data_IF_030930870425
#
_entry.id   IF_030930870425
#
_cell.length_a   1.000
_cell.length_b   1.000
_cell.length_c   1.000
_cell.angle_alpha   90.00
_cell.angle_beta   90.00
_cell.angle_gamma   90.00
#
_symmetry.space_group_name_H-M   'P 1'
#
loop_
_entity.id
_entity.type
_entity.pdbx_description
1 polymer ?
#
# COMPACT_ATOMS: atom_id res chain seq x y z
N UNK A 1 17.39 -17.09 -12.79
CA UNK A 1 16.64 -16.09 -12.60
C UNK A 1 15.39 -17.47 -12.97
N UNK A 2 14.59 -18.20 -12.04
CA UNK A 2 13.64 -19.23 -12.72
C UNK A 2 12.85 -17.93 -13.91
N UNK A 3 12.67 -18.41 -15.28
CA UNK A 3 12.45 -17.92 -16.45
C UNK A 3 10.85 -17.65 -15.76
N UNK A 4 10.20 -16.28 -15.57
CA UNK A 4 8.40 -15.85 -15.16
C UNK A 4 7.45 -16.23 -16.39
N UNK A 5 7.05 -17.64 -15.72
CA UNK A 5 5.85 -18.07 -16.78
C UNK A 5 4.56 -17.15 -17.12
N UNK A 6 4.47 -17.26 -17.61
CA UNK A 6 3.35 -16.61 -18.68
C UNK A 6 3.29 -15.24 -19.70
N UNK A 7 2.74 -15.09 -20.40
CA UNK A 7 2.45 -13.90 -20.84
C UNK A 7 2.43 -12.74 -19.89
N UNK A 8 3.47 -11.13 -20.17
CA UNK A 8 3.84 -10.13 -19.66
C UNK A 8 4.06 -10.51 -17.80
N UNK A 9 5.06 -11.38 -17.94
CA UNK A 9 5.23 -11.64 -16.32
C UNK A 9 6.06 -10.43 -15.55
N UNK A 10 6.33 -9.04 -16.42
CA UNK A 10 6.14 -8.04 -15.70
C UNK A 10 5.43 -7.17 -14.53
N UNK A 11 3.81 -7.66 -14.94
CA UNK A 11 3.13 -7.36 -13.75
C UNK A 11 2.83 -8.27 -12.62
N UNK A 12 4.00 -9.24 -12.48
CA UNK A 12 4.00 -10.07 -11.17
C UNK A 12 5.04 -9.55 -10.57
N UNK A 13 5.57 -8.09 -10.44
CA UNK A 13 6.63 -7.78 -9.73
C UNK A 13 6.35 -7.06 -8.95
N UNK A 14 6.74 -6.92 -7.69
CA UNK A 14 6.68 -5.64 -6.91
C UNK A 14 6.44 -4.42 -7.32
N UNK A 15 7.67 -3.39 -8.13
CA UNK A 15 7.33 -2.56 -8.74
C UNK A 15 6.38 -2.25 -9.90
N UNK A 16 5.76 -3.49 -10.49
CA UNK A 16 4.85 -3.02 -10.75
C UNK A 16 3.66 -3.03 -10.26
N UNK A 17 3.14 -3.54 -9.10
CA UNK A 17 2.17 -3.70 -8.12
C UNK A 17 2.44 -2.55 -7.59
N UNK A 18 3.13 -1.87 -7.36
CA UNK A 18 3.82 -0.63 -6.41
C UNK A 18 3.29 0.74 -7.46
N UNK A 19 3.54 0.55 -8.75
CA UNK A 19 2.87 1.80 -9.22
C UNK A 19 1.91 2.24 -9.88
N UNK A 20 0.67 0.98 -9.34
CA UNK A 20 -0.76 1.11 -9.29
C UNK A 20 -1.16 2.60 -8.47
N UNK A 21 -1.70 3.00 -9.10
CA UNK A 21 -2.79 4.92 -8.65
C UNK A 21 -3.60 4.97 -8.31
N UNK A 22 -4.69 3.76 -8.50
CA UNK A 22 -5.73 3.77 -8.05
C UNK A 22 -5.67 3.28 -6.59
N UNK A 23 -6.08 3.78 -5.38
CA UNK A 23 -6.32 3.73 -4.06
C UNK A 23 -7.84 4.42 -3.65
N UNK A 24 -8.87 3.33 -3.76
CA UNK A 24 -10.47 3.50 -3.05
C UNK A 24 -10.33 4.06 -1.74
N UNK A 25 -11.36 4.75 -2.00
CA UNK A 25 -12.12 5.78 -0.83
C UNK A 25 -12.60 4.87 0.37
N UNK A 26 -12.38 4.47 1.60
CA UNK A 26 -12.31 3.53 2.92
C UNK A 26 -13.72 3.41 3.03
N UNK A 27 -14.79 3.95 2.01
CA UNK A 27 -16.18 3.86 2.33
C UNK A 27 -16.37 2.47 0.93
N UNK A 28 -15.75 2.24 0.46
CA UNK A 28 -15.89 0.85 -0.69
C UNK A 28 -14.96 -0.20 -0.51
N UNK A 29 -16.12 -1.18 -0.23
CA UNK A 29 -15.81 -2.64 0.24
C UNK A 29 -15.68 -3.40 -0.40
N UNK A 30 -16.75 -3.50 -1.60
CA UNK A 30 -16.80 -4.47 -3.03
C UNK A 30 -16.73 -3.88 -4.30
N UNK A 31 -15.77 -4.00 -4.86
CA UNK A 31 -15.66 -3.44 -6.72
C UNK A 31 -15.28 -4.85 -7.41
N UNK A 32 -16.69 -5.05 -8.33
CA UNK A 32 -17.02 -5.84 -9.48
C UNK A 32 -16.67 -5.00 -10.98
N UNK A 33 -16.16 -6.26 -11.52
CA UNK A 33 -15.90 -5.65 -13.15
C UNK A 33 -16.55 -6.50 -13.55
N UNK A 34 -17.66 -6.14 -14.73
CA UNK A 34 -17.91 -7.30 -15.69
C UNK A 34 -17.62 -7.10 -16.75
N UNK A 35 -17.08 -7.68 -17.70
CA UNK A 35 -16.52 -7.68 -19.42
C UNK A 35 -16.71 -8.80 -19.79
N UNK A 36 -16.85 -8.80 -21.31
CA UNK A 36 -17.01 -10.00 -22.28
C UNK A 36 -15.84 -10.47 -22.75
N UNK A 37 -15.12 -11.68 -22.96
CA UNK A 37 -14.86 -12.57 -23.86
C UNK A 37 -14.41 -11.92 -24.77
N UNK A 38 -14.93 -11.84 -25.85
CA UNK A 38 -15.68 -11.58 -27.14
C UNK A 38 -16.16 -10.19 -27.33
N UNK A 39 -16.20 -9.72 -28.65
CA UNK A 39 -16.73 -8.43 -29.19
C UNK A 39 -15.71 -7.53 -28.70
N UNK A 40 -15.42 -6.37 -29.87
CA UNK A 40 -14.43 -5.14 -30.20
C UNK A 40 -14.85 -4.35 -28.81
N UNK A 41 -15.71 -3.74 -28.45
CA UNK A 41 -16.23 -2.88 -27.59
C UNK A 41 -15.51 -3.13 -26.28
N UNK A 42 -15.44 -4.53 -25.91
CA UNK A 42 -15.13 -5.08 -24.79
C UNK A 42 -13.50 -5.22 -24.71
N UNK A 43 -12.89 -4.29 -25.29
CA UNK A 43 -11.16 -4.83 -25.64
C UNK A 43 -10.44 -4.35 -24.31
N UNK A 44 -10.95 -2.76 -24.32
CA UNK A 44 -10.43 -2.21 -23.14
C UNK A 44 -10.84 -2.38 -21.59
N UNK A 45 -11.57 -2.74 -21.73
CA UNK A 45 -12.10 -3.70 -20.04
C UNK A 45 -11.92 -4.77 -20.21
N UNK A 46 -11.17 -5.90 -20.85
CA UNK A 46 -10.29 -6.77 -21.10
C UNK A 46 -8.46 -6.46 -20.97
N UNK A 47 -8.36 -5.46 -20.98
CA UNK A 47 -6.75 -4.67 -20.95
C UNK A 47 -6.74 -4.20 -19.82
N UNK A 48 -8.13 -3.56 -18.76
CA UNK A 48 -7.96 -3.10 -17.68
C UNK A 48 -8.02 -4.08 -16.99
N UNK A 49 -8.42 -5.29 -16.78
CA UNK A 49 -8.43 -6.35 -16.33
C UNK A 49 -7.13 -7.24 -16.06
N UNK A 50 -6.37 -7.24 -17.38
CA UNK A 50 -5.06 -7.80 -17.61
C UNK A 50 -4.44 -6.82 -16.78
N UNK A 51 -4.16 -5.82 -17.27
CA UNK A 51 -3.34 -4.77 -16.84
C UNK A 51 -3.19 -3.89 -15.55
N UNK A 52 -4.50 -3.30 -15.11
CA UNK A 52 -4.64 -3.02 -13.57
C UNK A 52 -5.32 -3.80 -12.18
N UNK A 53 -6.10 -4.67 -13.29
CA UNK A 53 -6.80 -5.51 -11.31
C UNK A 53 -5.66 -5.88 -10.48
N UNK A 54 -4.64 -6.52 -10.88
CA UNK A 54 -3.62 -6.83 -10.45
C UNK A 54 -3.02 -5.52 -8.99
N UNK A 55 -2.94 -4.58 -9.71
CA UNK A 55 -2.24 -3.42 -9.62
C UNK A 55 -3.45 -2.97 -7.96
N UNK A 56 -5.04 -2.76 -8.57
CA UNK A 56 -5.98 -2.21 -7.86
C UNK A 56 -6.26 -3.20 -6.75
N UNK A 57 -5.69 -4.31 -6.55
CA UNK A 57 -6.27 -5.69 -5.32
C UNK A 57 -4.86 -5.33 -4.44
N UNK A 58 -3.52 -5.17 -5.04
CA UNK A 58 -2.43 -4.75 -4.21
C UNK A 58 -2.43 -3.75 -3.89
N UNK A 59 -2.86 -2.77 -4.17
CA UNK A 59 -3.38 -1.35 -2.82
C UNK A 59 -4.35 -1.22 -1.98
N UNK A 60 -5.44 -1.81 -2.74
CA UNK A 60 -6.49 -1.77 -1.76
C UNK A 60 -6.88 -3.55 -1.27
N UNK A 61 -5.94 -4.28 -0.28
CA UNK A 61 -6.18 -5.37 0.47
C UNK A 61 -7.62 -5.60 0.96
N UNK A 62 -8.16 -4.73 1.75
CA UNK A 62 -9.20 -4.32 2.50
C UNK A 62 -10.79 -4.76 1.54
N UNK A 63 -10.59 -4.11 0.39
CA UNK A 63 -11.58 -4.10 -0.19
C UNK A 63 -11.65 -5.98 -1.31
N UNK A 64 -12.92 -6.42 -1.40
CA UNK A 64 -13.02 -7.44 -2.22
C UNK A 64 -13.41 -6.92 -3.76
N UNK A 65 -12.23 -7.65 -4.78
CA UNK A 65 -12.50 -7.54 -6.19
C UNK A 65 -13.02 -8.90 -6.56
N UNK A 66 -14.17 -8.69 -7.38
CA UNK A 66 -14.56 -9.84 -8.21
C UNK A 66 -15.12 -9.77 -9.87
N UNK A 67 -14.72 -10.75 -10.57
CA UNK A 67 -14.56 -10.69 -11.68
C UNK A 67 -15.95 -11.05 -12.03
N UNK A 68 -17.06 -10.53 -13.28
CA UNK A 68 -18.00 -11.50 -14.12
C UNK A 68 -17.42 -11.68 -15.28
N UNK A 69 -17.82 -12.62 -16.03
CA UNK A 69 -17.64 -12.77 -17.61
C UNK A 69 -19.01 -12.84 -18.21
N UNK A 70 -18.98 -12.45 -18.99
CA UNK A 70 -20.05 -12.68 -20.26
C UNK A 70 -21.43 -13.21 -19.52
N UNK A 71 -22.02 -12.20 -18.38
CA UNK A 71 -23.16 -12.21 -18.29
C UNK A 71 -23.95 -10.63 -18.77
N UNK A 72 -23.44 -9.81 -18.96
CA UNK A 72 -24.25 -8.59 -19.78
C UNK A 72 -23.76 -8.46 -20.86
N UNK A 73 -24.26 -7.35 -22.11
CA UNK A 73 -23.95 -7.79 -23.09
C UNK A 73 -22.90 -6.60 -23.36
N UNK A 74 -22.94 -5.25 -22.47
CA UNK A 74 -22.13 -4.69 -22.47
C UNK A 74 -21.31 -4.54 -20.98
N UNK A 75 -20.02 -4.15 -21.15
CA UNK A 75 -19.06 -4.45 -19.74
C UNK A 75 -19.18 -3.01 -18.88
N UNK A 76 -19.50 -3.29 -17.62
CA UNK A 76 -19.38 -2.23 -16.27
C UNK A 76 -18.88 -2.45 -15.24
N UNK A 77 -18.27 -1.22 -14.48
CA UNK A 77 -17.49 -1.56 -13.08
C UNK A 77 -19.03 -1.34 -12.52
N UNK A 78 -18.64 -1.99 -11.30
CA UNK A 78 -20.16 -1.90 -10.13
C UNK A 78 -19.21 -1.40 -9.02
N UNK A 79 -18.61 -0.74 -8.32
CA UNK A 79 -18.69 0.00 -6.60
C UNK A 79 -19.89 -0.75 -5.44
N UNK A 80 -19.28 -1.13 -4.40
CA UNK A 80 -20.28 -1.14 -3.49
C UNK A 80 -19.98 -0.49 -2.04
N UNK A 81 -20.86 0.76 -1.58
CA UNK A 81 -20.33 1.46 -0.40
C UNK A 81 -21.33 0.63 0.69
N UNK A 82 -20.25 0.42 2.12
CA UNK A 82 -20.19 0.43 3.29
C UNK A 82 -21.84 0.70 3.78
N UNK A 83 -22.25 1.72 2.77
CA UNK A 83 -23.39 2.65 3.31
C UNK A 83 -24.69 1.69 2.56
N UNK A 84 -24.33 0.83 1.84
CA UNK A 84 -25.24 0.13 0.83
C UNK A 84 -25.38 1.00 -0.74
N UNK A 85 -24.62 2.47 -0.46
CA UNK A 85 -24.77 2.98 -1.97
C UNK A 85 -24.04 2.18 -3.55
N UNK A 86 -24.68 2.51 -4.19
CA UNK A 86 -23.98 1.40 -5.47
C UNK A 86 -23.35 2.78 -6.38
N UNK A 87 -21.94 2.31 -7.06
CA UNK A 87 -22.02 3.16 -8.48
C UNK A 87 -21.66 2.30 -9.34
N UNK A 88 -22.81 2.73 -10.74
CA UNK A 88 -22.52 2.03 -11.19
C UNK A 88 -21.41 3.08 -12.35
N UNK A 89 -20.31 2.60 -13.31
CA UNK A 89 -19.42 3.10 -14.49
C UNK A 89 -19.39 2.03 -15.86
N UNK A 90 -20.28 3.06 -16.40
CA UNK A 90 -19.85 1.97 -18.05
C UNK A 90 -19.11 2.74 -18.30
N UNK A 91 -18.26 1.23 -18.77
CA UNK A 91 -17.13 1.30 -19.42
C UNK A 91 -16.94 0.26 -20.99
N UNK A 92 -18.23 0.66 -21.63
CA UNK A 92 -18.38 0.02 -23.16
C UNK A 92 -17.46 1.15 -24.74
N UNK A 93 -16.90 0.56 -25.06
CA UNK A 93 -15.74 0.96 -25.97
C UNK A 93 -14.74 2.27 -25.34
N UNK A 94 -14.57 2.10 -24.21
CA UNK A 94 -13.55 2.95 -23.69
C UNK A 94 -12.04 2.43 -23.35
N UNK A 95 -11.18 2.66 -23.34
CA UNK A 95 -9.32 2.56 -23.70
C UNK A 95 -9.29 2.11 -22.20
N UNK A 96 -8.33 1.24 -21.66
CA UNK A 96 -8.20 0.91 -20.27
C UNK A 96 -7.47 2.14 -19.48
N UNK A 97 -7.02 3.28 -20.41
CA UNK A 97 -6.44 4.41 -20.10
C UNK A 97 -7.62 5.23 -19.38
N UNK A 98 -8.60 5.69 -20.06
CA UNK A 98 -9.80 6.03 -19.70
C UNK A 98 -10.69 5.55 -18.97
N UNK A 99 -10.79 4.18 -18.68
CA UNK A 99 -11.49 3.56 -17.72
C UNK A 99 -10.72 3.35 -16.38
N UNK A 100 -9.43 3.75 -16.24
CA UNK A 100 -8.30 4.02 -14.73
C UNK A 100 -8.55 5.29 -14.82
N UNK A 101 -8.53 6.48 -15.20
CA UNK A 101 -8.34 7.87 -15.26
C UNK A 101 -9.82 8.28 -14.69
N UNK A 102 -10.74 8.09 -15.43
CA UNK A 102 -12.42 7.58 -14.75
C UNK A 102 -12.89 7.73 -12.64
N UNK A 103 -12.26 6.21 -12.99
CA UNK A 103 -12.10 5.37 -11.39
C UNK A 103 -11.52 6.55 -10.90
N UNK A 104 -10.39 6.88 -10.77
CA UNK A 104 -9.49 7.85 -10.12
C UNK A 104 -9.99 9.21 -9.39
N UNK A 105 -11.02 9.58 -10.35
CA UNK A 105 -11.88 10.87 -10.44
C UNK A 105 -12.81 10.34 -9.57
N UNK A 106 -13.61 9.27 -9.41
CA UNK A 106 -15.09 9.14 -8.94
C UNK A 106 -14.96 8.40 -7.76
N UNK A 107 -13.82 7.45 -7.45
CA UNK A 107 -14.13 6.60 -6.50
C UNK A 107 -12.47 6.15 -5.52
N UNK A 108 -11.53 7.11 -6.48
CA UNK A 108 -9.83 7.10 -5.78
C UNK A 108 -9.77 8.34 -4.89
N UNK A 109 -9.29 7.94 -3.74
CA UNK A 109 -8.97 9.19 -3.08
C UNK A 109 -7.70 10.51 -3.72
N UNK A 110 -7.99 11.70 -3.84
CA UNK A 110 -7.65 12.72 -4.51
C UNK A 110 -5.89 12.57 -3.64
N UNK A 111 -4.82 13.48 -4.52
CA UNK A 111 -3.56 13.06 -4.23
C UNK A 111 -3.22 14.13 -2.86
N UNK A 112 -4.38 14.85 -2.71
CA UNK A 112 -3.63 15.65 -1.29
C UNK A 112 -3.90 14.66 0.02
N UNK A 113 -4.90 13.99 -0.16
CA UNK A 113 -5.59 12.90 0.97
C UNK A 113 -4.38 11.65 1.09
N UNK A 114 -3.42 11.13 -0.15
CA UNK A 114 -2.38 10.72 -0.47
C UNK A 114 -1.75 10.81 0.32
N UNK A 115 -0.93 12.01 -0.15
CA UNK A 115 0.40 12.72 0.25
C UNK A 115 0.25 13.00 1.69
N UNK A 116 -1.14 13.21 2.42
CA UNK A 116 -1.05 13.83 4.19
C UNK A 116 -1.14 12.39 4.62
N UNK A 117 -1.91 11.16 3.71
CA UNK A 117 -1.79 10.07 4.72
C UNK A 117 0.10 9.68 4.49
N UNK A 118 0.56 9.55 4.03
CA UNK A 118 2.08 9.24 3.63
C UNK A 118 3.02 9.94 4.79
N UNK A 119 3.08 11.50 4.43
CA UNK A 119 3.46 12.28 5.39
C UNK A 119 3.08 11.77 6.82
N UNK A 120 1.92 11.48 7.31
CA UNK A 120 1.55 11.08 8.70
C UNK A 120 1.98 9.67 9.22
N UNK A 121 1.99 8.90 7.95
CA UNK A 121 3.10 7.28 8.23
C UNK A 121 4.13 7.67 8.82
N UNK A 122 5.03 8.77 8.12
CA UNK A 122 6.66 8.86 8.02
C UNK A 122 6.52 9.54 9.34
N UNK A 123 5.51 10.62 9.81
CA UNK A 123 5.79 11.09 10.94
C UNK A 123 5.85 10.08 12.54
N UNK A 124 5.48 9.21 12.62
CA UNK A 124 4.86 8.30 13.66
C UNK A 124 6.24 7.76 14.07
N UNK A 125 7.37 8.00 13.44
CA UNK A 125 8.58 7.90 14.42
C UNK A 125 9.44 9.11 14.51
N UNK A 126 9.09 9.36 16.06
CA UNK A 126 9.77 10.22 17.48
C UNK A 126 11.11 10.23 17.00
N UNK A 127 11.63 11.20 16.05
CA UNK A 127 13.09 10.86 16.19
C UNK A 127 14.04 11.21 17.85
N UNK A 128 13.02 11.47 18.74
CA UNK A 128 13.72 11.55 20.21
C UNK A 128 13.31 10.32 21.00
N UNK A 129 12.55 8.81 20.33
CA UNK A 129 12.54 8.13 20.61
C UNK A 129 14.34 6.98 21.23
N UNK A 130 14.21 5.80 21.76
CA UNK A 130 16.03 5.48 22.14
C UNK A 130 15.08 4.00 21.84
N UNK A 131 15.86 2.67 21.13
CA UNK A 131 15.82 1.74 21.63
C UNK A 131 15.94 0.67 20.03
N UNK A 132 15.26 -0.28 20.04
CA UNK A 132 15.77 -0.89 18.62
C UNK A 132 14.77 -0.67 17.82
N UNK A 133 15.71 -0.68 16.60
CA UNK A 133 14.71 -0.06 15.41
C UNK A 133 14.39 1.97 15.53
N UNK A 134 15.34 2.57 16.50
CA UNK A 134 15.27 3.48 16.66
C UNK A 134 16.45 4.38 16.11
N UNK A 135 16.74 5.70 15.55
CA UNK A 135 18.22 5.76 15.25
C UNK A 135 19.06 5.93 16.19
N UNK A 136 18.65 5.71 17.62
CA UNK A 136 19.78 5.66 18.60
C UNK A 136 18.95 4.62 19.91
N UNK A 137 20.00 3.57 19.82
CA UNK A 137 19.25 2.71 20.92
C UNK A 137 19.72 2.45 22.39
N UNK A 138 20.64 3.34 22.48
CA UNK A 138 20.65 3.98 23.81
C UNK A 138 20.94 5.31 24.43
N UNK A 139 20.85 5.53 25.09
CA UNK A 139 21.38 7.41 25.64
C UNK A 139 23.18 7.34 25.59
N UNK A 140 23.95 6.26 25.86
CA UNK A 140 25.18 6.25 26.00
C UNK A 140 26.06 6.99 24.49
N UNK A 141 25.15 6.83 23.43
CA UNK A 141 25.82 7.02 22.09
C UNK A 141 25.95 8.32 21.81
N UNK A 142 24.98 9.36 22.65
CA UNK A 142 24.94 10.64 22.55
C UNK A 142 25.98 11.30 23.24
N UNK A 143 26.70 12.05 22.30
CA UNK A 143 27.75 13.22 22.95
C UNK A 143 27.78 14.01 24.26
N UNK A 144 28.57 13.97 25.11
CA UNK A 144 28.50 14.47 26.73
C UNK A 144 27.42 13.47 27.72
N UNK A 145 26.89 12.65 26.68
CA UNK A 145 26.39 11.58 28.04
C UNK A 145 27.20 10.78 28.88
N UNK A 146 27.29 9.35 29.62
CA UNK A 146 28.01 8.56 30.19
C UNK A 146 28.15 7.57 29.07
N UNK A 147 29.69 6.93 29.35
CA UNK A 147 29.39 6.10 27.86
C UNK A 147 29.36 4.90 28.74
N UNK A 148 28.91 3.85 27.89
CA UNK A 148 28.48 2.36 28.12
C UNK A 148 29.50 1.47 29.11
N UNK A 149 29.46 1.19 30.42
CA UNK A 149 30.55 0.28 31.08
C UNK A 149 30.93 -0.54 30.10
N UNK A 150 30.21 -1.22 29.27
CA UNK A 150 30.81 -2.79 28.10
C UNK A 150 31.65 -1.80 27.03
N UNK A 151 32.03 -0.32 26.88
CA UNK A 151 33.13 0.15 26.41
C UNK A 151 34.15 0.73 26.80
N UNK A 152 33.44 1.41 27.89
CA UNK A 152 34.35 2.13 28.98
C UNK A 152 33.75 1.92 30.49
N UNK A 153 35.14 1.30 31.30
CA UNK A 153 34.88 1.16 32.48
C UNK A 153 34.22 2.30 33.21
N UNK A 154 32.95 2.27 34.24
CA UNK A 154 32.84 3.77 35.10
C UNK A 154 34.05 3.29 36.10
N UNK A 155 34.41 4.79 36.56
CA UNK A 155 35.15 4.82 37.59
C UNK A 155 34.52 3.89 39.15
N UNK A 156 35.59 3.83 39.88
CA UNK A 156 35.41 2.68 40.99
C UNK A 156 34.40 3.47 41.98
N UNK A 157 34.18 4.85 41.95
CA UNK A 157 33.15 5.13 43.04
C UNK A 157 31.60 5.22 42.18
N UNK A 158 31.57 4.80 41.30
CA UNK A 158 30.01 4.78 40.31
C UNK A 158 30.46 3.23 41.11
N UNK A 159 30.92 2.19 40.97
CA UNK A 159 30.36 0.76 40.75
C UNK A 159 30.19 0.26 41.91
N UNK A 160 28.72 -0.54 42.21
CA UNK A 160 28.18 -0.94 43.35
C UNK A 160 29.30 -1.86 44.40
N UNK A 161 29.89 -2.84 43.35
CA UNK A 161 31.14 -3.66 44.27
C UNK A 161 32.20 -3.09 44.97
N UNK A 162 32.46 -1.59 44.89
CA UNK A 162 33.30 -0.98 45.53
C UNK A 162 32.39 0.09 46.62
N UNK A 163 31.35 0.37 46.37
CA UNK A 163 30.56 1.03 47.06
C UNK A 163 30.42 0.41 48.26
N UNK A 164 29.91 -1.12 48.20
CA UNK A 164 29.41 -1.93 49.53
C UNK A 164 30.27 -2.93 49.82
N UNK A 165 31.30 -2.71 49.92
CA UNK A 165 32.56 -3.26 50.29
C UNK A 165 32.42 -3.27 51.93
N UNK A 166 31.88 -4.38 52.56
CA UNK A 166 32.10 -4.12 53.82
C UNK A 166 33.58 -4.59 54.50
N UNK A 167 34.14 -4.45 55.12
CA UNK A 167 35.51 -4.86 55.41
C UNK A 167 35.20 -5.87 56.35
#
# INVERSE_FOLDING_TARGET
MPFMKGRAPIRRTLNYLNAGKLIFKDKIKIFSVAYNIHGQNNSGAKDFVFWYLPQIQYKNPDVQVATLKNLTPSPFIKCYFEDGRQILVDVDNKSKEDILEHLLNTVGKSKEVLEAEAIAAEKKDNPANFGAGCERPCICEVYGQIPCPGVVPLPKIMRGKYKNQTD
#
